data_IF_897660148625
#
_entry.id   IF_897660148625
#
_cell.length_a   1.000
_cell.length_b   1.000
_cell.length_c   1.000
_cell.angle_alpha   90.00
_cell.angle_beta   90.00
_cell.angle_gamma   90.00
#
_symmetry.space_group_name_H-M   'P 1'
#
loop_
_entity.id
_entity.type
_entity.pdbx_description
1 polymer ?
#
# COMPACT_ATOMS: atom_id res chain seq x y z
N UNK A 1 -24.25 -18.74 1.36
CA UNK A 1 -24.47 -17.22 1.28
C UNK A 1 -23.77 -16.91 0.09
N UNK A 2 -24.04 -16.37 -0.59
CA UNK A 2 -24.09 -15.97 -2.18
C UNK A 2 -22.70 -16.15 -2.31
N UNK A 3 -22.16 -16.96 -3.31
CA UNK A 3 -20.48 -17.09 -3.50
C UNK A 3 -20.67 -15.92 -4.87
N UNK A 4 -21.58 -15.20 -5.49
CA UNK A 4 -21.36 -14.51 -6.24
C UNK A 4 -21.46 -12.76 -6.31
N UNK A 5 -20.73 -12.74 -4.73
CA UNK A 5 -20.25 -11.28 -4.47
C UNK A 5 -19.02 -11.13 -4.71
N UNK A 6 -18.97 -9.83 -5.04
CA UNK A 6 -17.37 -9.30 -5.35
C UNK A 6 -16.63 -9.21 -3.73
N UNK A 7 -15.98 -9.41 -3.47
CA UNK A 7 -15.34 -9.51 -1.76
C UNK A 7 -13.59 -8.72 -1.98
N UNK A 8 -13.29 -8.36 -1.02
CA UNK A 8 -11.91 -7.95 -0.64
C UNK A 8 -11.14 -9.50 -0.57
N UNK A 9 -9.93 -9.41 -0.78
CA UNK A 9 -8.79 -10.32 -0.88
C UNK A 9 -7.24 -9.61 -0.32
N UNK A 10 -6.51 -9.96 0.74
CA UNK A 10 -5.56 -9.74 1.16
C UNK A 10 -4.34 -10.18 0.12
N UNK A 11 -4.00 -9.47 -0.94
CA UNK A 11 -2.42 -9.57 -1.43
C UNK A 11 -1.25 -9.61 -0.68
N UNK A 12 -1.19 -8.61 -0.01
CA UNK A 12 0.32 -8.39 0.68
C UNK A 12 0.25 -7.31 2.06
N UNK A 13 1.09 -7.41 3.14
CA UNK A 13 0.86 -6.42 3.86
C UNK A 13 0.85 -4.99 3.53
N UNK A 14 -0.72 -4.68 4.03
CA UNK A 14 -1.34 -3.21 3.78
C UNK A 14 -1.98 -3.11 2.27
N UNK A 15 -1.88 -4.28 1.24
CA UNK A 15 -2.38 -4.28 0.04
C UNK A 15 -3.39 -5.41 0.18
N UNK A 16 -5.15 -4.70 -0.37
CA UNK A 16 -5.79 -5.67 -0.84
C UNK A 16 -6.01 -5.31 -2.22
N UNK A 17 -6.93 -6.76 -2.79
CA UNK A 17 -7.51 -6.71 -4.09
C UNK A 17 -8.98 -6.76 -4.03
N UNK A 18 -9.52 -6.42 -4.85
CA UNK A 18 -10.91 -7.14 -5.09
C UNK A 18 -10.96 -8.52 -5.80
N UNK A 19 -11.60 -9.34 -5.14
CA UNK A 19 -11.78 -10.57 -5.84
C UNK A 19 -13.15 -11.00 -5.95
N UNK A 20 -13.29 -11.19 -7.42
CA UNK A 20 -14.60 -11.25 -8.41
C UNK A 20 -14.28 -12.44 -8.64
N UNK A 21 -15.91 -12.91 -8.92
CA UNK A 21 -16.26 -14.03 -9.84
C UNK A 21 -16.34 -14.39 -11.04
N UNK A 22 -16.78 -12.95 -11.49
CA UNK A 22 -16.43 -12.66 -13.04
C UNK A 22 -15.75 -11.80 -13.67
N UNK A 23 -15.24 -12.04 -14.65
CA UNK A 23 -14.37 -11.21 -15.50
C UNK A 23 -14.78 -9.41 -15.46
N UNK A 24 -13.51 -8.45 -15.11
CA UNK A 24 -13.89 -6.95 -15.48
C UNK A 24 -13.01 -6.57 -16.00
N UNK A 25 -13.34 -5.50 -16.81
CA UNK A 25 -12.76 -4.91 -17.55
C UNK A 25 -11.70 -3.71 -16.60
N UNK A 26 -10.55 -2.92 -16.73
CA UNK A 26 -10.24 -2.03 -16.55
C UNK A 26 -11.15 -0.51 -16.61
N UNK A 27 -11.22 0.53 -15.98
CA UNK A 27 -11.82 1.73 -15.43
C UNK A 27 -13.80 0.95 -15.11
N UNK A 28 -13.94 -0.45 -14.99
CA UNK A 28 -15.31 -0.70 -14.61
C UNK A 28 -15.89 -0.41 -13.46
N UNK A 29 -16.80 -0.01 -12.85
CA UNK A 29 -17.30 0.75 -11.57
C UNK A 29 -17.99 -0.75 -10.96
N UNK A 30 -17.18 -1.11 -10.00
CA UNK A 30 -17.76 -2.46 -9.06
C UNK A 30 -18.12 -1.75 -7.83
N UNK A 31 -19.13 -3.01 -7.25
CA UNK A 31 -19.38 -2.96 -5.54
C UNK A 31 -18.35 -3.60 -5.00
N UNK A 32 -17.63 -3.62 -4.20
CA UNK A 32 -16.95 -4.45 -3.19
C UNK A 32 -17.79 -4.35 -1.56
N UNK A 33 -17.96 -5.64 -1.22
CA UNK A 33 -19.04 -6.15 0.28
C UNK A 33 -17.42 -6.18 1.20
N UNK A 34 -17.27 -5.57 1.85
CA UNK A 34 -16.55 -6.19 3.77
C UNK A 34 -17.24 -7.12 4.36
N UNK A 35 -16.33 -7.67 5.00
CA UNK A 35 -16.74 -8.54 6.33
C UNK A 35 -18.10 -8.30 6.91
N UNK A 36 -17.83 -6.94 6.79
CA UNK A 36 -19.23 -6.57 7.85
C UNK A 36 -20.50 -6.04 7.03
N UNK A 37 -20.33 -6.43 5.81
CA UNK A 37 -22.00 -6.04 5.09
C UNK A 37 -22.03 -4.46 4.34
N UNK A 38 -20.50 -3.98 4.72
CA UNK A 38 -20.50 -2.59 4.18
C UNK A 38 -19.81 -2.73 2.61
N UNK A 39 -21.00 -1.77 1.78
CA UNK A 39 -20.36 -1.72 0.21
C UNK A 39 -19.39 -0.88 0.30
N UNK A 40 -18.38 -0.47 -0.78
CA UNK A 40 -17.50 0.30 -1.23
C UNK A 40 -18.10 0.33 -2.88
N UNK A 41 -18.00 1.61 -3.25
CA UNK A 41 -17.68 1.34 -4.68
C UNK A 41 -16.24 1.63 -5.19
N UNK A 42 -16.12 0.78 -6.32
CA UNK A 42 -14.51 0.89 -6.21
C UNK A 42 -14.32 0.57 -8.25
N UNK A 43 -13.01 0.92 -8.65
CA UNK A 43 -12.80 1.26 -9.79
C UNK A 43 -11.75 0.09 -10.27
N UNK A 44 -11.98 -0.92 -10.92
CA UNK A 44 -11.66 -1.69 -11.84
C UNK A 44 -10.23 -1.50 -11.97
N UNK A 45 -9.09 -1.59 -11.67
CA UNK A 45 -7.49 -1.01 -12.69
C UNK A 45 -6.81 -2.39 -13.17
N UNK A 46 -6.48 -3.42 -12.53
CA UNK A 46 -5.00 -3.96 -13.30
C UNK A 46 -6.24 -5.94 -12.98
N UNK A 47 -5.60 -6.78 -13.63
CA UNK A 47 -5.61 -8.53 -13.23
C UNK A 47 -4.20 -8.37 -13.00
N UNK A 48 -4.48 -9.05 -11.40
CA UNK A 48 -3.07 -9.33 -10.79
C UNK A 48 -3.04 -10.66 -10.65
N UNK A 49 -3.74 -11.22 -10.87
CA UNK A 49 -3.76 -12.93 -11.03
C UNK A 49 -5.19 -13.90 -11.10
N UNK A 50 -5.27 -15.28 -11.25
CA UNK A 50 -6.20 -15.96 -11.24
C UNK A 50 -6.10 -16.72 -10.42
N UNK A 51 -7.10 -17.46 -9.98
CA UNK A 51 -6.56 -18.77 -8.80
C UNK A 51 -8.34 -19.31 -8.24
N UNK A 52 -8.69 -20.50 -8.39
CA UNK A 52 -9.96 -21.19 -7.75
C UNK A 52 -11.31 -20.71 -8.50
N UNK A 53 -11.03 -20.15 -9.33
CA UNK A 53 -11.91 -19.58 -10.62
C UNK A 53 -12.28 -18.43 -10.20
N UNK A 54 -11.71 -17.65 -9.13
CA UNK A 54 -11.74 -15.97 -8.87
C UNK A 54 -10.63 -15.57 -9.43
N UNK A 55 -11.06 -14.56 -10.25
CA UNK A 55 -10.19 -12.89 -10.51
C UNK A 55 -9.80 -12.39 -9.55
N UNK A 56 -8.44 -11.75 -9.42
CA UNK A 56 -8.25 -10.72 -8.52
C UNK A 56 -7.87 -9.50 -9.17
N UNK A 57 -8.12 -8.23 -8.99
CA UNK A 57 -8.44 -7.08 -9.68
C UNK A 57 -7.33 -5.94 -8.61
N UNK A 58 -6.28 -5.01 -8.67
CA UNK A 58 -5.93 -4.07 -8.09
C UNK A 58 -7.66 -3.35 -8.49
N UNK A 59 -7.45 -1.96 -7.61
CA UNK A 59 -8.61 -0.91 -7.51
C UNK A 59 -8.26 0.28 -6.79
N UNK A 60 -9.19 1.38 -6.82
CA UNK A 60 -9.02 2.86 -6.52
C UNK A 60 -10.66 2.77 -5.94
N UNK A 61 -10.26 3.13 -4.71
CA UNK A 61 -11.96 3.41 -4.09
C UNK A 61 -12.28 4.89 -4.96
N UNK A 62 -13.66 4.84 -5.05
CA UNK A 62 -14.23 6.78 -5.90
C UNK A 62 -14.49 7.66 -4.57
N UNK A 63 -14.63 6.78 -3.32
CA UNK A 63 -15.35 7.83 -2.56
C UNK A 63 -13.54 8.40 -1.68
N UNK A 64 -12.46 8.59 -2.02
CA UNK A 64 -11.54 8.70 -2.25
C UNK A 64 -10.93 8.44 -0.20
N UNK A 65 -11.57 7.19 -0.05
CA UNK A 65 -11.45 7.31 1.30
C UNK A 65 -9.92 6.75 1.53
N UNK A 66 -9.02 7.67 2.62
CA UNK A 66 -7.86 7.24 2.92
C UNK A 66 -7.85 6.15 4.70
N UNK A 67 -7.15 5.13 4.59
CA UNK A 67 -7.53 4.27 5.70
C UNK A 67 -6.87 4.95 6.93
N UNK A 68 -5.93 5.72 6.80
CA UNK A 68 -4.87 6.50 7.51
C UNK A 68 -5.55 7.60 8.08
N UNK A 69 -6.10 8.26 7.72
CA UNK A 69 -7.08 9.55 7.71
C UNK A 69 -8.14 9.13 8.35
N UNK A 70 -8.87 8.09 8.01
CA UNK A 70 -9.81 7.69 8.51
C UNK A 70 -9.61 7.16 9.97
N UNK A 71 -8.45 6.36 10.48
CA UNK A 71 -7.90 6.02 11.46
C UNK A 71 -7.74 7.06 12.63
N UNK A 72 -7.12 8.11 11.52
CA UNK A 72 -6.59 9.53 12.42
C UNK A 72 -8.00 9.75 13.15
N UNK A 73 -9.27 10.19 12.38
CA UNK A 73 -10.12 10.80 12.55
C UNK A 73 -11.14 9.82 13.50
N UNK A 74 -11.06 8.79 13.89
CA UNK A 74 -11.84 7.75 14.65
C UNK A 74 -11.06 7.87 16.49
N UNK A 75 -9.82 8.32 16.28
CA UNK A 75 -8.68 7.97 17.42
C UNK A 75 -8.68 9.67 18.14
N UNK A 76 -9.25 10.65 17.16
CA UNK A 76 -9.63 11.89 17.71
C UNK A 76 -10.75 11.92 18.09
N UNK A 77 -11.91 10.70 17.52
CA UNK A 77 -13.05 11.12 18.69
C UNK A 77 -13.08 10.45 19.89
N UNK A 78 -12.57 9.26 19.85
CA UNK A 78 -12.05 8.91 21.05
C UNK A 78 -10.82 9.80 22.22
N UNK A 79 -10.04 10.67 21.44
CA UNK A 79 -9.41 11.42 22.58
C UNK A 79 -10.58 12.69 23.25
N UNK A 80 -11.40 12.93 22.15
CA UNK A 80 -12.27 13.87 22.64
C UNK A 80 -13.51 13.23 23.69
N UNK A 81 -13.80 12.06 23.49
CA UNK A 81 -14.88 11.85 24.17
C UNK A 81 -14.35 11.07 26.21
N UNK A 82 -12.69 10.66 25.68
CA UNK A 82 -11.88 11.09 27.06
C UNK A 82 -11.71 11.96 27.47
N UNK A 83 -11.26 13.06 26.81
CA UNK A 83 -11.52 14.35 27.32
C UNK A 83 -12.52 15.01 28.19
N UNK A 84 -13.78 14.92 27.28
CA UNK A 84 -15.47 15.16 27.64
C UNK A 84 -15.45 14.47 28.92
N UNK A 85 -15.01 13.22 29.54
CA UNK A 85 -14.87 12.20 30.65
C UNK A 85 -13.81 12.78 31.67
N UNK A 86 -13.09 13.14 31.53
CA UNK A 86 -11.80 13.94 32.42
C UNK A 86 -12.68 15.01 32.81
N UNK A 87 -13.20 16.52 31.93
CA UNK A 87 -13.47 17.61 32.77
C UNK A 87 -14.65 17.13 33.41
N UNK A 88 -15.50 16.35 32.91
CA UNK A 88 -16.67 16.04 33.76
C UNK A 88 -16.55 15.40 35.28
N UNK A 89 -15.21 14.72 35.70
CA UNK A 89 -15.08 13.98 36.55
C UNK A 89 -14.12 15.04 37.45
N UNK A 90 -13.27 15.93 36.92
CA UNK A 90 -12.51 17.24 37.34
C UNK A 90 -13.70 18.27 37.51
N UNK A 91 -15.23 18.19 37.52
CA UNK A 91 -15.91 19.04 37.49
C UNK A 91 -16.75 18.51 38.89
N UNK A 92 -16.72 17.66 38.42
CA UNK A 92 -17.19 16.88 39.89
C UNK A 92 -16.39 16.53 40.93
N UNK A 93 -15.49 16.62 40.76
CA UNK A 93 -14.15 16.66 42.02
C UNK A 93 -14.28 17.72 42.76
N UNK A 94 -15.10 19.16 42.34
CA UNK A 94 -15.13 20.37 43.01
C UNK A 94 -15.95 20.58 43.91
N UNK A 95 -16.97 19.24 44.28
CA UNK A 95 -18.22 19.09 45.10
C UNK A 95 -17.49 19.49 46.31
N UNK A 96 -18.06 20.62 47.60
CA UNK A 96 -18.14 21.09 47.88
C UNK A 96 -16.80 22.23 48.14
N UNK A 97 -16.57 22.64 47.21
CA UNK A 97 -15.11 23.27 47.19
C UNK A 97 -15.25 24.80 48.34
N UNK A 98 -15.97 24.95 48.11
CA UNK A 98 -16.77 26.53 49.12
C UNK A 98 -16.19 26.46 50.20
N UNK A 99 -17.10 24.80 51.00
CA UNK A 99 -16.60 24.94 51.99
C UNK A 99 -15.34 24.73 52.48
N UNK A 100 -14.40 23.76 51.69
CA UNK A 100 -13.00 23.55 52.29
C UNK A 100 -12.15 24.48 51.42
N UNK A 101 -12.75 25.66 50.90
CA UNK A 101 -11.67 26.98 50.26
C UNK A 101 -11.73 27.75 51.60
N UNK A 102 -12.06 27.65 52.61
CA UNK A 102 -12.32 27.79 54.27
C UNK A 102 -10.91 27.99 54.98
N UNK A 103 -10.35 26.29 54.74
CA UNK A 103 -9.43 25.98 54.78
C UNK A 103 -9.97 25.33 56.03
N UNK A 104 -10.57 25.00 56.65
CA UNK A 104 -11.06 24.18 58.56
C UNK A 104 -10.19 22.91 58.53
N UNK A 105 -9.58 22.53 59.76
CA UNK A 105 -8.75 21.70 59.78
C UNK A 105 -10.02 20.17 60.44
N UNK A 106 -9.80 19.19 59.81
CA UNK A 106 -10.14 17.98 60.62
C UNK A 106 -10.60 18.29 62.00
N UNK A 107 -11.95 18.20 62.14
CA UNK A 107 -11.99 18.22 63.94
C UNK A 107 -12.29 16.68 64.59
N UNK A 108 -11.15 16.35 65.00
CA UNK A 108 -11.21 14.73 64.58
C UNK A 108 -11.81 14.49 66.56
N UNK A 109 -12.53 13.27 66.54
CA UNK A 109 -13.31 13.18 67.12
C UNK A 109 -14.76 13.73 67.08
N UNK A 110 -15.16 15.00 66.41
CA UNK A 110 -16.19 15.46 66.41
C UNK A 110 -17.15 14.99 65.27
N UNK A 111 -18.82 15.04 65.46
CA UNK A 111 -19.72 14.67 64.84
C UNK A 111 -19.76 14.77 63.11
N UNK A 112 -19.06 15.78 63.10
CA UNK A 112 -18.52 16.32 61.50
C UNK A 112 -17.52 15.37 61.34
N UNK A 113 -16.55 14.42 61.51
CA UNK A 113 -15.20 14.18 61.31
C UNK A 113 -15.30 13.18 60.10
N UNK A 114 -16.78 12.23 59.91
CA UNK A 114 -16.97 11.30 59.03
C UNK A 114 -17.21 11.85 57.33
N UNK A 115 -18.14 13.06 57.57
CA UNK A 115 -18.56 13.60 56.66
C UNK A 115 -17.53 14.76 55.76
N UNK A 116 -16.67 15.03 56.42
CA UNK A 116 -14.89 15.73 56.05
C UNK A 116 -14.25 14.70 55.38
N UNK A 117 -14.34 13.57 55.87
CA UNK A 117 -13.21 12.79 55.37
C UNK A 117 -13.82 11.89 54.25
N UNK A 118 -15.38 11.71 54.13
CA UNK A 118 -15.95 11.26 52.78
C UNK A 118 -15.93 12.17 51.58
N UNK A 119 -15.99 13.22 51.95
CA UNK A 119 -15.83 14.88 51.09
C UNK A 119 -14.85 14.82 50.22
N UNK A 120 -13.44 14.95 50.82
CA UNK A 120 -12.22 14.91 50.38
C UNK A 120 -12.33 13.46 49.70
N UNK A 121 -11.90 12.21 50.33
CA UNK A 121 -11.69 11.01 49.38
C UNK A 121 -12.87 11.05 48.47
N UNK A 122 -13.91 11.27 48.24
CA UNK A 122 -15.19 11.46 47.04
C UNK A 122 -14.04 12.31 45.80
N UNK A 123 -13.42 13.46 46.37
CA UNK A 123 -13.37 14.87 45.41
C UNK A 123 -11.40 13.68 45.20
N UNK A 124 -10.77 13.30 45.89
CA UNK A 124 -10.19 12.61 45.51
C UNK A 124 -10.11 11.39 44.25
N UNK A 125 -10.65 10.63 44.91
CA UNK A 125 -11.01 9.47 43.55
C UNK A 125 -11.94 10.05 42.61
N UNK A 126 -12.43 11.41 42.17
CA UNK A 126 -12.69 11.55 41.12
C UNK A 126 -11.88 12.42 40.85
N UNK A 127 -10.68 13.06 41.48
CA UNK A 127 -9.30 13.62 40.51
C UNK A 127 -8.68 12.49 39.97
N UNK A 128 -8.50 11.29 40.06
CA UNK A 128 -7.61 9.98 40.32
C UNK A 128 -8.28 9.84 38.60
N UNK A 129 -9.78 9.52 38.45
CA UNK A 129 -10.40 9.30 37.80
C UNK A 129 -10.22 10.41 36.39
N UNK A 130 -10.02 11.72 36.42
CA UNK A 130 -9.95 13.03 35.69
C UNK A 130 -8.65 12.63 35.32
N UNK A 131 -7.81 12.55 36.20
CA UNK A 131 -6.15 12.39 35.43
C UNK A 131 -6.05 11.10 34.52
N UNK A 132 -6.80 10.28 35.19
CA UNK A 132 -6.80 8.69 33.67
C UNK A 132 -7.63 8.93 32.75
N UNK A 133 -8.25 9.28 32.67
CA UNK A 133 -8.95 9.73 31.70
C UNK A 133 -8.59 10.62 30.57
N UNK A 134 -7.86 11.82 31.25
CA UNK A 134 -6.95 12.94 30.22
C UNK A 134 -5.96 12.11 30.03
N UNK A 135 -4.92 11.38 30.71
CA UNK A 135 -3.94 10.92 30.09
C UNK A 135 -4.44 9.48 28.83
N UNK A 136 -5.51 8.95 28.95
CA UNK A 136 -5.86 8.27 28.13
C UNK A 136 -6.32 8.99 26.52
N UNK A 137 -6.51 10.34 27.03
CA UNK A 137 -7.41 11.20 25.75
C UNK A 137 -5.90 11.65 24.91
N UNK A 138 -4.72 11.87 25.92
CA UNK A 138 -3.59 12.26 25.64
C UNK A 138 -2.68 11.02 24.69
N UNK A 139 -2.71 9.88 24.71
CA UNK A 139 -2.34 8.44 24.23
C UNK A 139 -3.20 8.32 23.00
N UNK A 140 -4.59 8.63 22.68
CA UNK A 140 -5.35 8.52 21.60
C UNK A 140 -5.24 9.71 20.63
N UNK A 141 -4.58 10.80 21.00
CA UNK A 141 -4.35 12.14 20.13
C UNK A 141 -3.36 11.31 19.75
N UNK A 142 -1.90 11.21 20.46
CA UNK A 142 -0.67 11.43 20.02
C UNK A 142 -0.17 9.84 18.87
N UNK A 143 -1.16 8.09 19.21
CA UNK A 143 -1.58 7.77 17.92
C UNK A 143 -2.07 8.23 16.99
N UNK A 144 -3.27 9.24 17.24
CA UNK A 144 -4.56 10.12 16.11
C UNK A 144 -3.05 10.89 15.30
N UNK A 145 -2.14 11.22 15.59
CA UNK A 145 -1.17 12.82 15.21
C UNK A 145 -0.39 11.27 14.10
N UNK A 146 -0.02 10.13 14.46
CA UNK A 146 0.65 9.20 14.40
C UNK A 146 0.06 8.55 12.85
N UNK A 147 -1.37 8.70 12.59
CA UNK A 147 -2.10 8.14 12.00
C UNK A 147 -2.02 9.31 10.90
N UNK A 148 -2.30 10.40 11.29
CA UNK A 148 -2.33 11.80 10.23
C UNK A 148 -1.29 12.24 9.41
N UNK A 149 -0.21 11.51 10.20
CA UNK A 149 1.08 11.65 9.47
C UNK A 149 1.35 10.93 8.53
N UNK A 150 1.25 9.47 8.74
CA UNK A 150 1.18 8.20 8.15
C UNK A 150 -0.17 8.16 6.35
N UNK A 151 -1.14 9.09 6.70
CA UNK A 151 -2.27 9.75 5.52
C UNK A 151 -1.40 10.01 4.49
N UNK A 152 -0.24 10.75 4.73
CA UNK A 152 0.52 11.58 3.29
C UNK A 152 1.72 10.47 2.83
N UNK A 153 1.90 9.16 3.49
CA UNK A 153 3.06 8.40 2.94
C UNK A 153 2.19 7.74 1.28
N UNK A 154 2.91 7.75 0.45
CA UNK A 154 2.35 7.00 -0.38
C UNK A 154 3.17 5.60 -0.12
N UNK A 155 1.64 4.44 -0.48
CA UNK A 155 2.11 2.81 -0.15
C UNK A 155 1.61 2.84 -2.21
N UNK A 156 2.13 1.37 -1.92
CA UNK A 156 2.19 0.15 -2.55
C UNK A 156 0.12 0.24 -2.94
N UNK A 157 -0.68 0.63 -2.32
CA UNK A 157 -1.73 0.55 -2.41
C UNK A 157 -2.27 1.91 -3.21
N UNK A 158 -1.55 3.02 -3.64
CA UNK A 158 -1.83 3.94 -4.52
C UNK A 158 -0.86 3.64 -5.90
N UNK A 159 -1.80 4.38 -6.78
CA UNK A 159 -1.10 4.13 -8.26
C UNK A 159 -0.09 5.24 -8.40
N UNK A 160 -0.23 5.78 -8.08
CA UNK A 160 1.88 7.12 -8.25
C UNK A 160 2.39 6.21 -7.19
N UNK A 161 2.16 5.05 -6.59
CA UNK A 161 3.07 4.27 -5.77
C UNK A 161 4.57 4.00 -7.06
N UNK A 162 3.99 3.83 -8.64
CA UNK A 162 4.99 3.32 -9.13
C UNK A 162 6.37 4.25 -9.19
N UNK A 163 5.98 5.50 -9.69
CA UNK A 163 6.48 6.75 -9.97
C UNK A 163 7.68 7.51 -8.99
N UNK A 164 6.73 6.80 -7.55
CA UNK A 164 7.23 7.39 -6.22
C UNK A 164 8.47 6.50 -5.97
N UNK A 165 8.16 4.94 -6.17
CA UNK A 165 9.24 4.05 -6.08
C UNK A 165 10.72 4.13 -6.77
N UNK A 166 9.94 4.47 -7.67
CA UNK A 166 10.87 4.84 -9.04
C UNK A 166 12.48 5.72 -8.87
N UNK A 167 11.74 7.20 -8.22
CA UNK A 167 12.65 8.27 -8.09
C UNK A 167 13.16 8.18 -6.56
N UNK A 168 12.91 6.54 -5.89
CA UNK A 168 12.93 6.17 -4.54
C UNK A 168 14.77 5.15 -4.60
N UNK A 169 14.18 4.49 -5.85
CA UNK A 169 15.44 3.34 -6.36
C UNK A 169 16.49 4.48 -6.58
N UNK A 170 16.49 5.27 -7.60
CA UNK A 170 17.41 5.92 -7.87
C UNK A 170 18.29 5.96 -7.06
N UNK A 171 17.40 7.06 -5.75
CA UNK A 171 18.21 7.66 -4.44
C UNK A 171 19.14 6.15 -4.07
N UNK A 172 18.53 5.60 -3.94
CA UNK A 172 19.04 4.18 -3.19
C UNK A 172 20.51 3.82 -3.73
N UNK A 173 20.23 3.72 -5.07
CA UNK A 173 21.37 3.19 -5.99
C UNK A 173 22.04 3.91 -5.88
N UNK A 174 22.19 5.52 -5.91
CA UNK A 174 23.26 6.81 -6.00
C UNK A 174 23.59 6.05 -4.46
N UNK A 175 23.42 6.27 -2.99
CA UNK A 175 23.90 6.09 -1.96
C UNK A 175 24.49 4.67 -2.13
N UNK A 176 24.26 3.38 -2.61
CA UNK A 176 25.14 2.38 -2.55
C UNK A 176 26.08 2.49 -3.12
N UNK A 177 26.00 2.96 -4.59
CA UNK A 177 27.25 3.43 -5.12
C UNK A 177 27.95 3.84 -4.56
N UNK A 178 27.74 5.40 -3.94
CA UNK A 178 28.32 6.12 -2.99
C UNK A 178 29.15 5.75 -2.17
N UNK A 179 28.35 4.73 -1.41
CA UNK A 179 29.22 4.18 -0.27
C UNK A 179 30.32 2.98 -0.40
N UNK A 180 30.07 2.75 -1.74
CA UNK A 180 31.03 1.24 -2.50
C UNK A 180 32.42 1.85 -3.11
N UNK A 181 32.06 2.91 -3.88
CA UNK A 181 32.98 3.98 -3.78
C UNK A 181 33.82 5.24 -3.16
N UNK A 182 33.51 4.96 -2.53
CA UNK A 182 33.87 5.77 -1.04
C UNK A 182 33.52 7.25 -1.26
N UNK A 183 32.36 7.83 -2.29
CA UNK A 183 31.93 9.34 -1.87
C UNK A 183 31.27 9.77 -1.00
N UNK A 184 30.80 8.34 0.06
CA UNK A 184 29.86 8.70 0.44
C UNK A 184 31.04 7.71 2.15
N UNK A 185 31.08 8.62 3.33
CA UNK A 185 31.48 7.73 4.43
C UNK A 185 30.68 6.43 5.28
N UNK A 186 31.46 5.55 5.43
CA UNK A 186 30.57 4.53 6.11
C UNK A 186 30.76 4.84 7.42
N UNK A 187 29.60 4.89 7.94
CA UNK A 187 29.29 5.35 9.57
C UNK A 187 29.62 3.98 10.04
N UNK A 188 29.47 3.00 9.85
CA UNK A 188 29.78 1.66 10.75
C UNK A 188 29.77 0.71 9.46
N UNK A 189 30.10 -0.94 9.68
CA UNK A 189 30.99 -2.15 9.03
C UNK A 189 30.09 -2.59 7.98
N UNK A 190 27.96 -1.89 8.92
CA UNK A 190 27.24 -2.62 8.21
C UNK A 190 26.71 -1.90 6.66
N UNK A 191 27.00 -0.55 6.95
CA UNK A 191 26.53 0.71 6.08
C UNK A 191 26.44 0.26 4.58
N UNK A 192 27.07 -0.37 4.38
CA UNK A 192 26.61 -0.95 2.54
C UNK A 192 26.03 -1.71 2.51
N UNK A 193 26.19 -3.23 3.66
CA UNK A 193 24.94 -3.84 3.41
C UNK A 193 23.45 -3.27 3.92
N UNK A 194 23.15 -2.40 4.52
CA UNK A 194 21.85 -1.90 4.53
C UNK A 194 21.87 -0.99 3.61
N UNK A 195 22.67 -0.39 2.42
CA UNK A 195 22.25 0.23 1.61
C UNK A 195 22.07 -0.69 0.69
N UNK A 196 22.29 -1.88 -0.13
CA UNK A 196 22.13 -3.09 -0.56
C UNK A 196 20.91 -3.51 -0.64
N UNK A 197 20.42 -3.13 1.14
CA UNK A 197 19.09 -4.13 1.19
C UNK A 197 18.17 -3.04 0.57
N UNK A 198 18.45 -1.98 1.56
CA UNK A 198 17.73 -0.53 0.86
C UNK A 198 17.05 -0.74 -0.33
N UNK A 199 17.86 -1.01 -1.35
CA UNK A 199 17.76 -1.11 -3.09
C UNK A 199 16.76 -2.28 -3.33
N UNK A 200 17.06 -3.84 -2.24
CA UNK A 200 16.33 -5.03 -2.93
C UNK A 200 14.93 -4.60 -2.39
N UNK A 201 14.97 -4.10 -1.16
CA UNK A 201 13.28 -4.15 -1.24
C UNK A 201 12.49 -2.92 -1.80
N UNK A 202 12.91 -2.22 -2.21
CA UNK A 202 12.21 -0.79 -3.23
C UNK A 202 12.23 -1.76 -4.21
N UNK A 203 13.25 -2.07 -5.27
CA UNK A 203 13.11 -3.14 -6.28
C UNK A 203 11.99 -3.92 -5.88
N UNK A 204 11.97 -4.56 -5.15
CA UNK A 204 10.71 -5.68 -4.42
C UNK A 204 9.31 -5.10 -4.54
N UNK A 205 8.98 -3.50 -4.25
CA UNK A 205 8.07 -2.96 -4.24
C UNK A 205 7.81 -2.73 -5.26
N UNK A 206 8.56 -1.84 -6.49
CA UNK A 206 8.22 -1.67 -7.50
C UNK A 206 7.92 -2.64 -8.49
N UNK A 207 8.40 -3.96 -8.45
CA UNK A 207 7.57 -5.51 -8.71
C UNK A 207 6.21 -5.43 -8.84
N UNK A 208 5.60 -4.80 -7.23
CA UNK A 208 4.81 -5.12 -7.08
C UNK A 208 3.44 -4.25 -7.65
N UNK A 209 4.08 -2.86 -7.25
CA UNK A 209 3.61 -1.99 -7.70
C UNK A 209 3.16 -1.63 -9.19
N UNK A 210 4.14 -2.74 -9.97
CA UNK A 210 3.74 -2.38 -11.80
C UNK A 210 2.65 -3.56 -11.94
N UNK A 211 2.88 -4.60 -11.30
CA UNK A 211 2.27 -5.82 -10.90
C UNK A 211 0.87 -5.00 -10.75
N UNK A 212 0.10 -4.02 -9.82
CA UNK A 212 -0.95 -3.58 -9.52
C UNK A 212 -1.38 -2.13 -10.19
N UNK A 213 -0.39 -1.57 -10.95
CA UNK A 213 -0.79 0.23 -11.46
C UNK A 213 -0.06 -0.28 -12.66
N UNK A 214 0.73 -0.81 -13.51
CA UNK A 214 1.11 -0.31 -15.03
C UNK A 214 0.41 -0.93 -15.59
N UNK A 215 0.61 -0.40 -17.14
CA UNK A 215 -0.33 -0.63 -18.16
C UNK A 215 0.36 -1.83 -18.72
N UNK A 216 -0.34 -2.79 -18.95
CA UNK A 216 0.38 -3.71 -20.18
C UNK A 216 0.23 -3.34 -21.48
N UNK A 217 1.57 -3.35 -22.44
CA UNK A 217 2.22 -2.62 -23.54
C UNK A 217 1.62 -4.07 -24.34
N UNK A 218 1.23 -4.08 -25.38
CA UNK A 218 1.02 -5.06 -26.59
C UNK A 218 2.29 -4.92 -27.41
N UNK A 219 3.10 -5.75 -27.40
CA UNK A 219 4.21 -5.71 -28.31
C UNK A 219 4.30 -7.06 -29.75
N UNK A 220 4.15 -6.37 -30.86
CA UNK A 220 4.89 -7.45 -31.99
C UNK A 220 6.48 -7.57 -32.58
N UNK A 221 6.52 -8.84 -32.87
CA UNK A 221 7.67 -9.20 -33.43
C UNK A 221 7.52 -10.62 -34.41
N UNK A 222 8.87 -10.35 -35.60
CA UNK A 222 8.53 -11.69 -36.08
C UNK A 222 9.95 -12.41 -35.27
N UNK A 223 10.07 -13.57 -35.78
CA UNK A 223 11.07 -14.92 -35.12
C UNK A 223 11.17 -15.52 -37.03
N UNK A 224 12.04 -15.91 -36.79
CA UNK A 224 12.15 -16.76 -38.28
C UNK A 224 11.40 -18.24 -38.42
N UNK A 225 11.83 -18.67 -36.95
CA UNK A 225 10.70 -20.02 -36.82
C UNK A 225 9.93 -20.25 -35.33
N UNK A 226 9.00 -20.42 -35.75
CA UNK A 226 8.03 -20.79 -33.69
C UNK A 226 9.19 -21.54 -32.70
N UNK A 227 10.44 -22.48 -32.98
CA UNK A 227 11.24 -22.58 -32.03
C UNK A 227 11.83 -21.35 -31.52
N UNK A 228 11.93 -20.40 -32.31
CA UNK A 228 12.68 -18.96 -31.40
C UNK A 228 11.81 -18.30 -30.78
N UNK A 229 10.36 -18.46 -30.78
CA UNK A 229 9.29 -17.65 -29.96
C UNK A 229 9.24 -18.67 -28.54
N UNK A 230 9.90 -19.89 -28.85
CA UNK A 230 9.54 -21.12 -27.14
C UNK A 230 10.69 -20.40 -27.11
N UNK A 231 12.01 -20.45 -27.23
CA UNK A 231 12.61 -20.12 -26.69
C UNK A 231 12.70 -18.74 -25.97
N UNK A 232 12.11 -17.41 -26.80
CA UNK A 232 11.71 -16.57 -25.95
C UNK A 232 10.48 -16.40 -24.82
N UNK A 233 9.59 -17.14 -25.28
CA UNK A 233 8.60 -17.50 -24.00
C UNK A 233 8.73 -18.32 -22.92
N UNK A 234 10.06 -18.74 -22.80
CA UNK A 234 10.81 -19.75 -21.54
C UNK A 234 11.34 -18.56 -21.44
N UNK A 235 12.68 -17.78 -21.77
CA UNK A 235 13.41 -16.83 -21.27
C UNK A 235 12.31 -15.44 -20.21
N UNK A 236 11.63 -15.47 -21.05
CA UNK A 236 10.78 -14.02 -20.60
C UNK A 236 10.06 -14.44 -19.18
N UNK A 237 9.62 -15.78 -19.19
CA UNK A 237 8.06 -16.03 -18.44
C UNK A 237 7.30 -15.96 -18.09
N UNK A 238 7.36 -15.36 -17.25
CA UNK A 238 5.97 -14.98 -16.01
C UNK A 238 5.84 -13.67 -16.34
N UNK A 239 6.91 -12.89 -17.01
CA UNK A 239 6.49 -11.15 -17.36
C UNK A 239 6.01 -10.95 -18.78
N UNK A 240 5.77 -12.03 -19.23
CA UNK A 240 4.77 -11.58 -20.63
C UNK A 240 3.65 -12.58 -20.82
N UNK A 241 2.53 -12.42 -21.22
CA UNK A 241 1.12 -13.14 -20.90
C UNK A 241 0.23 -12.80 -22.56
N UNK A 242 -0.53 -13.52 -22.26
CA UNK A 242 -1.42 -13.50 -23.65
C UNK A 242 -0.38 -13.76 -25.00
N UNK A 243 0.47 -14.40 -25.07
CA UNK A 243 0.76 -14.78 -26.45
C UNK A 243 0.29 -15.35 -27.55
N UNK A 244 -0.18 -15.04 -28.15
CA UNK A 244 -0.78 -15.19 -29.95
C UNK A 244 0.62 -14.98 -30.37
N UNK A 245 0.81 -16.92 -31.52
CA UNK A 245 1.12 -16.54 -32.73
C UNK A 245 0.97 -17.01 -33.51
N UNK A 246 0.91 -16.21 -35.01
CA UNK A 246 0.11 -15.96 -36.10
C UNK A 246 1.30 -16.20 -37.01
N UNK A 247 1.33 -17.53 -38.63
CA UNK A 247 2.18 -17.46 -39.85
C UNK A 247 1.98 -16.61 -40.50
N UNK A 248 2.91 -15.97 -41.21
CA UNK A 248 3.37 -15.07 -42.51
C UNK A 248 3.74 -15.55 -43.42
N UNK A 249 4.29 -16.60 -43.29
CA UNK A 249 5.29 -17.55 -44.02
C UNK A 249 5.64 -18.49 -43.75
N UNK A 250 6.37 -19.57 -44.72
CA UNK A 250 7.02 -20.65 -44.29
C UNK A 250 8.97 -20.08 -44.50
N UNK A 251 9.38 -19.86 -43.54
CA UNK A 251 9.36 -20.23 -41.94
C UNK A 251 8.70 -19.32 -41.29
N UNK A 252 8.41 -17.97 -41.67
CA UNK A 252 8.70 -17.41 -40.34
C UNK A 252 6.97 -17.02 -39.87
N UNK A 253 7.09 -16.28 -38.79
CA UNK A 253 5.98 -16.15 -37.86
C UNK A 253 5.99 -15.00 -37.17
N UNK A 254 5.12 -14.71 -36.65
CA UNK A 254 5.02 -13.37 -36.00
C UNK A 254 3.83 -13.84 -34.53
N UNK A 255 4.65 -12.86 -33.61
CA UNK A 255 4.35 -13.04 -32.09
C UNK A 255 3.68 -11.72 -31.27
N UNK A 256 2.78 -11.94 -31.18
CA UNK A 256 2.31 -10.91 -30.29
C UNK A 256 2.07 -10.92 -28.53
N UNK A 257 2.36 -10.37 -27.93
CA UNK A 257 2.32 -10.73 -26.28
C UNK A 257 2.18 -9.08 -25.51
N UNK A 258 1.49 -8.94 -23.94
CA UNK A 258 1.76 -8.26 -23.36
C UNK A 258 2.35 -8.54 -22.36
N UNK A 259 3.10 -7.21 -22.22
CA UNK A 259 4.09 -7.06 -20.64
C UNK A 259 3.88 -6.12 -19.92
N UNK A 260 4.46 -5.84 -18.90
CA UNK A 260 4.50 -4.86 -18.21
C UNK A 260 6.07 -4.17 -18.45
N UNK A 261 6.77 -5.36 -18.82
CA UNK A 261 8.29 -4.64 -19.40
C UNK A 261 8.38 -3.08 -20.39
N UNK A 262 9.34 -2.79 -19.93
CA UNK A 262 9.58 -1.38 -21.48
C UNK A 262 9.99 -2.32 -22.51
N UNK A 263 10.13 -1.59 -23.57
CA UNK A 263 10.81 -2.04 -24.28
C UNK A 263 12.62 -2.94 -24.14
N UNK A 264 13.01 -1.41 -24.12
CA UNK A 264 14.66 -2.38 -23.60
C UNK A 264 14.89 -3.23 -22.82
N UNK A 265 13.75 -3.37 -21.82
CA UNK A 265 14.37 -4.58 -20.72
C UNK A 265 13.57 -6.10 -21.93
N UNK A 266 13.25 -5.95 -22.37
CA UNK A 266 12.40 -6.82 -23.48
C UNK A 266 14.02 -7.21 -24.58
N UNK A 267 14.42 -6.47 -24.77
CA UNK A 267 15.48 -6.44 -25.87
C UNK A 267 16.76 -6.81 -25.06
N UNK A 268 17.20 -6.31 -23.47
CA UNK A 268 17.91 -7.10 -23.13
C UNK A 268 17.54 -8.91 -22.66
N UNK A 269 16.09 -9.10 -22.80
CA UNK A 269 16.09 -10.53 -22.36
C UNK A 269 16.74 -11.74 -23.64
N UNK A 270 16.20 -10.63 -24.97
CA UNK A 270 15.96 -11.41 -26.25
C UNK A 270 17.80 -11.29 -26.45
N UNK A 271 18.67 -10.59 -26.04
CA UNK A 271 20.19 -10.91 -26.05
C UNK A 271 20.66 -12.16 -25.63
N UNK A 272 19.95 -12.55 -24.77
CA UNK A 272 20.26 -13.75 -24.05
C UNK A 272 20.24 -15.05 -24.55
N UNK A 273 19.45 -15.14 -25.67
CA UNK A 273 18.57 -15.71 -26.76
C UNK A 273 19.70 -15.97 -27.98
N UNK A 274 20.15 -17.59 -28.11
CA UNK A 274 20.29 -17.23 -29.50
C UNK A 274 19.53 -17.09 -30.63
N UNK A 275 19.84 -16.70 -32.23
CA UNK A 275 19.44 -16.34 -33.32
C UNK A 275 18.21 -15.66 -32.78
N UNK A 276 18.20 -14.70 -32.14
CA UNK A 276 17.18 -13.82 -31.74
C UNK A 276 17.15 -12.17 -32.72
N UNK A 277 18.40 -12.46 -33.28
CA UNK A 277 18.92 -11.21 -33.89
C UNK A 277 17.18 -10.32 -34.79
N UNK A 278 16.39 -11.45 -35.45
CA UNK A 278 15.09 -10.44 -36.16
C UNK A 278 14.08 -10.60 -35.54
N UNK A 279 14.21 -11.06 -33.80
CA UNK A 279 13.08 -10.46 -32.82
C UNK A 279 13.45 -9.28 -32.78
N UNK A 280 14.58 -8.81 -32.04
CA UNK A 280 15.19 -7.69 -31.84
C UNK A 280 14.96 -6.95 -33.12
N UNK A 281 15.46 -6.64 -34.02
CA UNK A 281 15.11 -6.21 -35.21
C UNK A 281 13.54 -5.30 -35.45
N UNK A 282 12.48 -6.43 -35.02
CA UNK A 282 11.31 -6.02 -35.15
C UNK A 282 10.38 -5.60 -34.20
N UNK A 283 11.02 -5.93 -33.17
CA UNK A 283 9.88 -6.02 -31.92
C UNK A 283 9.57 -4.48 -31.40
N UNK A 284 8.52 -4.01 -31.59
CA UNK A 284 7.89 -3.02 -31.15
C UNK A 284 6.65 -3.10 -30.60
N UNK A 285 5.94 -1.78 -29.63
CA UNK A 285 4.40 -1.73 -29.44
C UNK A 285 3.99 -2.05 -30.58
N UNK A 286 2.34 -2.64 -30.28
CA UNK A 286 1.44 -3.12 -31.17
C UNK A 286 1.03 -1.88 -32.21
N UNK A 287 0.93 -0.57 -31.74
CA UNK A 287 0.69 0.33 -32.23
C UNK A 287 1.59 1.05 -33.43
N UNK A 288 2.67 0.60 -33.03
CA UNK A 288 4.18 1.52 -33.82
C UNK A 288 4.79 0.19 -35.09
N UNK A 289 4.47 -1.14 -34.50
CA UNK A 289 4.62 -2.57 -35.53
C UNK A 289 4.11 -2.31 -37.00
N UNK A 290 5.40 -2.22 -37.65
CA UNK A 290 5.39 -2.27 -39.02
C UNK A 290 5.51 -3.44 -39.68
N UNK A 291 6.10 -4.51 -39.30
CA UNK A 291 6.45 -5.96 -39.67
C UNK A 291 7.90 -5.77 -40.14
N UNK A 292 8.36 -4.71 -40.49
CA UNK A 292 9.50 -4.56 -41.32
C UNK A 292 10.58 -4.57 -40.25
N UNK A 293 12.32 -4.49 -40.62
CA UNK A 293 13.06 -4.64 -39.83
C UNK A 293 13.63 -3.14 -39.35
N UNK A 294 13.72 -2.52 -37.80
CA UNK A 294 14.28 -1.75 -38.03
C UNK A 294 15.89 -1.60 -38.28
N UNK A 295 16.23 -1.24 -39.34
CA UNK A 295 17.56 -0.96 -39.90
C UNK A 295 18.42 -0.24 -38.73
N UNK A 296 19.08 -0.84 -37.98
CA UNK A 296 19.96 -0.36 -36.83
C UNK A 296 21.13 -0.22 -37.98
#
# INVERSE_FOLDING_TARGET
MSDSANTYAKYCPNVWVAKCPEKHERGEIIYLTTKYGKENEVTVFNLVFQKDGFFYYSFVRTDGFNYAEHRAARLMGYASTAEAKSDKAWEASNEGKEFLSLGEPIKIGHHSERRHRALIERNRTRMDKAMAEKKKAEEYQHRADFWARKAKDITLANPESLDYYEHLLEKAKARHEGLKNGTIERSHSYSLTYAKKEVNEIEKKIKTARLLWAIPIEYKFRAEGAPDIESFQKAIGKEAFDFKIEPIGLPDVEASFKSYMTLPQIIEVMECIPDSHVMMETILPAEEYTGERILV
#
